data_IF_796442997322
#
_entry.id   IF_796442997322
#
_cell.length_a   1.000
_cell.length_b   1.000
_cell.length_c   1.000
_cell.angle_alpha   90.00
_cell.angle_beta   90.00
_cell.angle_gamma   90.00
#
_symmetry.space_group_name_H-M   'P 1'
#
loop_
_entity.id
_entity.type
_entity.pdbx_description
1 polymer ?
#
# COMPACT_ATOMS: atom_id res chain seq x y z
N UNK A 1 3.50 -14.03 11.71
CA UNK A 1 3.66 -13.15 10.02
C UNK A 1 3.18 -11.92 10.53
N UNK A 2 4.32 -11.07 10.17
CA UNK A 2 4.10 -9.83 9.73
C UNK A 2 3.58 -9.33 8.62
N UNK A 3 2.69 -7.60 9.29
CA UNK A 3 1.70 -7.33 8.30
C UNK A 3 1.86 -5.98 8.37
N UNK A 4 1.78 -5.30 7.07
CA UNK A 4 1.78 -3.77 7.28
C UNK A 4 -0.08 -3.68 7.19
N UNK A 5 -0.56 -2.82 7.92
CA UNK A 5 -2.42 -2.95 7.85
C UNK A 5 -2.55 -1.43 7.39
N UNK A 6 -3.20 -0.96 7.15
CA UNK A 6 -3.54 -0.08 6.61
C UNK A 6 -5.02 0.82 6.36
N UNK A 7 -5.71 1.86 6.65
CA UNK A 7 -6.80 2.14 6.31
C UNK A 7 -7.06 3.54 5.58
N UNK A 8 -8.48 3.55 4.95
CA UNK A 8 -7.94 4.69 3.76
C UNK A 8 -9.77 5.14 4.58
N UNK A 9 -9.80 6.77 4.56
CA UNK A 9 -11.21 7.12 4.66
C UNK A 9 -11.04 8.02 3.69
N UNK A 10 -12.25 8.50 2.43
CA UNK A 10 -12.11 9.91 2.08
C UNK A 10 -13.57 10.26 1.78
N UNK A 11 -14.23 11.44 1.63
CA UNK A 11 -15.63 12.29 1.52
C UNK A 11 -15.73 12.64 0.23
N UNK A 12 -14.56 11.94 -0.46
CA UNK A 12 -14.67 11.91 -2.25
C UNK A 12 -15.59 11.41 -3.27
N UNK A 13 -16.74 12.08 -2.95
CA UNK A 13 -17.73 11.22 -4.11
C UNK A 13 -16.96 10.17 -4.89
N UNK A 14 -16.11 10.52 -5.54
CA UNK A 14 -15.59 10.25 -6.83
C UNK A 14 -14.16 8.99 -6.79
N UNK A 15 -14.21 8.97 -5.78
CA UNK A 15 -13.31 7.92 -5.03
C UNK A 15 -13.68 6.98 -4.32
N UNK A 16 -13.99 5.61 -5.52
CA UNK A 16 -14.08 4.39 -4.60
C UNK A 16 -12.94 3.57 -4.13
N UNK A 17 -13.64 3.82 -2.55
CA UNK A 17 -12.08 2.99 -1.87
C UNK A 17 -12.01 1.76 -2.22
N UNK A 18 -12.46 0.85 -2.75
CA UNK A 18 -12.47 -0.56 -3.15
C UNK A 18 -11.44 -0.43 -4.04
N UNK A 19 -12.05 0.45 -5.16
CA UNK A 19 -11.21 0.23 -6.76
C UNK A 19 -10.03 0.69 -6.50
N UNK A 20 -9.69 1.73 -5.75
CA UNK A 20 -8.34 2.22 -5.31
C UNK A 20 -7.85 1.73 -5.07
N UNK A 21 -7.72 0.99 -3.85
CA UNK A 21 -7.19 0.00 -2.68
C UNK A 21 -6.88 -1.46 -3.52
N UNK A 22 -7.58 -1.72 -4.43
CA UNK A 22 -7.59 -2.92 -5.44
C UNK A 22 -6.24 -2.84 -6.55
N UNK A 23 -6.17 -1.44 -7.38
CA UNK A 23 -5.63 -0.77 -7.91
C UNK A 23 -4.28 -0.59 -7.40
N UNK A 24 -4.04 0.15 -6.13
CA UNK A 24 -3.02 0.73 -5.30
C UNK A 24 -1.91 -0.73 -5.10
N UNK A 25 -2.63 -1.87 -4.79
CA UNK A 25 -1.83 -3.17 -4.10
C UNK A 25 -2.08 -4.08 -4.96
N UNK A 26 -3.15 -4.15 -5.56
CA UNK A 26 -3.25 -5.34 -6.43
C UNK A 26 -3.50 -7.01 -5.81
N UNK A 27 -3.58 -7.85 -6.24
CA UNK A 27 -3.67 -9.26 -5.85
C UNK A 27 -2.12 -10.38 -5.60
N UNK A 28 -2.05 -11.35 -4.49
CA UNK A 28 -1.50 -12.30 -4.43
C UNK A 28 -1.46 -13.13 -5.38
N UNK A 29 -0.48 -14.18 -4.81
CA UNK A 29 -0.24 -15.22 -6.06
C UNK A 29 -1.53 -16.35 -6.09
N UNK A 30 -2.57 -15.91 -5.20
CA UNK A 30 -3.30 -16.74 -5.20
C UNK A 30 -4.59 -15.93 -5.78
N UNK A 31 -4.91 -14.88 -6.23
CA UNK A 31 -5.37 -13.60 -6.96
C UNK A 31 -6.57 -13.32 -6.07
N UNK A 32 -6.23 -12.92 -4.60
CA UNK A 32 -6.39 -12.26 -3.21
C UNK A 32 -6.29 -11.09 -3.64
N UNK A 33 -7.01 -9.71 -3.28
CA UNK A 33 -6.52 -9.09 -2.84
C UNK A 33 -6.09 -8.30 -1.91
N UNK A 34 -4.86 -7.43 -2.03
CA UNK A 34 -4.02 -7.04 -0.58
C UNK A 34 -5.27 -6.27 0.19
N UNK A 35 -6.32 -5.46 -0.38
CA UNK A 35 -7.01 -4.53 0.42
C UNK A 35 -8.79 -4.68 0.09
N UNK A 36 -9.49 -3.86 0.07
CA UNK A 36 -10.73 -3.60 -0.67
C UNK A 36 -11.51 -2.52 0.44
N UNK A 37 -12.86 -2.36 -0.06
CA UNK A 37 -13.33 -1.29 0.78
C UNK A 37 -14.85 -1.27 0.56
N UNK A 38 -15.69 0.02 1.12
CA UNK A 38 -16.90 0.29 0.61
C UNK A 38 -17.16 1.40 0.63
N UNK A 39 -18.01 2.36 0.03
CA UNK A 39 -17.88 3.62 -0.32
C UNK A 39 -17.27 5.01 0.32
N UNK A 40 -17.23 4.49 1.59
CA UNK A 40 -16.27 6.19 2.25
C UNK A 40 -14.63 5.24 3.03
N UNK A 41 -14.84 4.17 2.76
CA UNK A 41 -13.95 3.49 3.79
C UNK A 41 -13.59 2.08 3.05
N UNK A 42 -11.88 2.05 3.27
CA UNK A 42 -11.22 0.77 2.62
C UNK A 42 -10.11 0.12 3.79
N UNK A 43 -9.50 -0.79 3.55
CA UNK A 43 -8.34 -1.22 4.43
C UNK A 43 -7.64 -2.31 3.24
N UNK A 44 -6.61 -2.47 4.13
CA UNK A 44 -5.47 -3.64 3.02
C UNK A 44 -4.55 -3.97 4.10
N UNK A 45 -4.29 -4.93 4.20
CA UNK A 45 -3.06 -6.15 4.89
C UNK A 45 -2.33 -6.59 3.46
N UNK A 46 -1.02 -5.82 3.92
CA UNK A 46 0.06 -6.80 2.75
C UNK A 46 1.02 -7.63 4.12
N UNK A 47 1.16 -8.71 3.54
CA UNK A 47 2.18 -9.26 3.87
C UNK A 47 3.35 -8.72 4.01
N UNK A 48 4.30 -8.38 4.79
CA UNK A 48 6.08 -8.53 4.54
C UNK A 48 6.92 -9.61 4.17
N UNK A 49 6.57 -10.40 3.93
CA UNK A 49 6.55 -11.73 2.82
C UNK A 49 8.23 -12.37 3.41
N UNK A 50 8.80 -12.55 2.52
CA UNK A 50 10.14 -13.07 3.11
C UNK A 50 11.36 -12.32 3.79
N UNK A 51 10.76 -10.58 4.18
CA UNK A 51 11.58 -9.81 4.70
C UNK A 51 11.00 -10.09 6.23
N UNK A 52 9.85 -11.06 6.30
CA UNK A 52 9.39 -11.43 7.94
C UNK A 52 10.62 -11.52 8.99
N UNK A 53 10.59 -11.07 10.03
CA UNK A 53 11.31 -11.32 11.20
C UNK A 53 12.43 -10.48 11.26
N UNK A 54 13.54 -10.90 11.77
CA UNK A 54 14.95 -10.08 12.05
C UNK A 54 14.60 -8.99 13.13
N UNK A 55 13.63 -8.60 13.97
CA UNK A 55 13.62 -7.71 14.67
C UNK A 55 14.86 -7.70 15.92
N UNK A 56 15.85 -8.00 15.90
CA UNK A 56 16.36 -8.43 17.10
C UNK A 56 17.66 -6.94 16.94
N UNK A 57 18.01 -6.48 15.59
CA UNK A 57 18.53 -5.43 15.47
C UNK A 57 17.60 -4.15 15.35
N UNK A 58 17.51 -3.29 16.13
CA UNK A 58 16.51 -1.99 15.95
C UNK A 58 16.77 -1.50 14.82
N UNK A 59 17.72 -1.16 14.70
CA UNK A 59 17.85 0.13 13.03
C UNK A 59 17.74 -0.88 12.05
N UNK A 60 17.71 -2.61 11.54
CA UNK A 60 17.49 -3.12 10.67
C UNK A 60 16.24 -3.08 10.36
N UNK A 61 15.34 -3.37 11.59
CA UNK A 61 13.76 -3.56 11.82
C UNK A 61 13.36 -1.54 11.49
N UNK A 62 14.04 -0.91 11.80
CA UNK A 62 13.31 0.81 11.72
C UNK A 62 13.20 0.62 10.25
N UNK A 63 14.62 0.64 9.13
CA UNK A 63 15.27 0.72 8.15
C UNK A 63 13.63 -0.40 7.67
N UNK A 64 13.68 -1.64 7.09
CA UNK A 64 12.61 -2.68 6.73
C UNK A 64 11.37 -1.59 6.91
N UNK A 65 11.19 -1.22 8.26
CA UNK A 65 9.41 -0.41 8.06
C UNK A 65 9.42 1.14 7.49
N UNK A 66 10.62 1.61 7.47
CA UNK A 66 10.51 3.10 6.79
C UNK A 66 10.27 2.90 5.25
N UNK A 67 10.93 1.45 4.49
CA UNK A 67 11.17 0.97 3.28
C UNK A 67 9.24 0.64 2.68
N UNK A 68 8.85 -0.44 3.80
CA UNK A 68 7.60 -0.66 3.27
C UNK A 68 6.67 0.78 3.40
N UNK A 69 6.49 1.66 4.45
CA UNK A 69 6.00 2.61 4.51
C UNK A 69 5.90 3.67 3.41
N UNK A 70 7.18 3.70 2.83
CA UNK A 70 7.42 5.13 1.96
C UNK A 70 7.25 4.02 0.20
N UNK A 71 6.78 2.29 0.24
CA UNK A 71 6.50 2.03 -1.00
C UNK A 71 5.16 2.20 -1.15
N UNK A 72 4.38 2.37 0.12
CA UNK A 72 2.76 2.43 0.59
C UNK A 72 2.24 3.55 0.13
N UNK A 73 3.15 4.47 0.28
CA UNK A 73 3.10 6.10 0.41
C UNK A 73 3.04 6.47 -1.23
N UNK A 74 4.21 5.44 -1.67
CA UNK A 74 4.36 6.03 -3.17
C UNK A 74 3.22 5.19 -4.18
N UNK A 75 2.49 4.28 -3.58
CA UNK A 75 1.38 3.49 -4.82
C UNK A 75 0.51 4.00 -4.35
N UNK A 76 -0.17 5.06 -3.36
CA UNK A 76 -1.54 5.58 -2.92
C UNK A 76 -1.26 6.99 -3.55
N UNK A 77 -0.27 7.30 -3.78
CA UNK A 77 0.46 8.90 -4.32
C UNK A 77 -0.44 8.81 -5.97
N UNK A 78 0.57 7.81 -6.90
CA UNK A 78 0.23 7.73 -8.16
C UNK A 78 -1.31 7.65 -8.23
N UNK A 79 -1.83 7.14 -7.77
CA UNK A 79 -3.38 6.99 -7.91
C UNK A 79 -4.37 8.15 -7.80
N UNK A 80 -3.93 9.24 -6.50
CA UNK A 80 -4.83 10.47 -6.27
C UNK A 80 -3.80 11.48 -6.97
N UNK A 81 -2.78 11.80 -7.38
CA UNK A 81 -1.58 12.74 -8.41
C UNK A 81 -1.04 11.88 -9.49
N UNK A 82 -2.32 11.96 -10.66
CA UNK A 82 -1.71 11.46 -12.02
C UNK A 82 -0.41 12.69 -12.58
N UNK A 83 -0.44 13.82 -12.25
CA UNK A 83 0.72 14.97 -12.59
C UNK A 83 1.83 14.69 -12.44
N UNK A 84 2.53 13.74 -11.36
CA UNK A 84 3.85 13.84 -11.24
C UNK A 84 5.24 12.81 -11.36
N UNK A 85 4.44 12.23 -12.94
CA UNK A 85 5.28 11.35 -13.86
C UNK A 85 6.59 11.91 -14.28
N UNK A 86 7.32 12.32 -13.68
CA UNK A 86 8.70 12.70 -14.79
C UNK A 86 9.15 11.48 -15.84
N UNK A 87 8.53 12.00 -16.78
CA UNK A 87 8.76 11.23 -18.19
C UNK A 87 10.24 11.48 -18.15
N UNK A 88 11.07 10.30 -17.48
CA UNK A 88 12.54 10.06 -17.57
C UNK A 88 12.51 9.62 -19.31
N UNK A 89 12.78 11.28 -20.31
CA UNK A 89 12.77 10.53 -21.31
C UNK A 89 14.58 10.19 -21.73
N UNK A 90 15.09 9.09 -22.29
CA UNK A 90 16.04 8.77 -22.54
C UNK A 90 16.57 9.07 -24.07
#
# INVERSE_FOLDING_TARGET
IELVIGSLRTTKLTLDPDEFIKEAFGQDAQGRFFGGGRSQAGGFEIPVGFLSGGNENSDYARLKWEVFDAQIKQKLMKLISPTDNPVYHN
#
